data_IF_926416399957
#
_entry.id   IF_926416399957
#
_cell.length_a   1.000
_cell.length_b   1.000
_cell.length_c   1.000
_cell.angle_alpha   90.00
_cell.angle_beta   90.00
_cell.angle_gamma   90.00
#
_symmetry.space_group_name_H-M   'P 1'
#
loop_
_entity.id
_entity.type
_entity.pdbx_description
1 polymer ?
#
# COMPACT_ATOMS: atom_id res chain seq x y z
N UNK A 1 -13.10 -16.12 -26.18
CA UNK A 1 -13.10 -15.17 -24.81
C UNK A 1 -12.32 -14.16 -24.32
N UNK A 2 -13.34 -13.46 -24.27
CA UNK A 2 -12.73 -11.99 -23.45
C UNK A 2 -11.94 -11.77 -22.36
N UNK A 3 -10.71 -11.04 -22.66
CA UNK A 3 -9.97 -10.93 -21.65
C UNK A 3 -10.06 -9.87 -20.45
N UNK A 4 -11.11 -8.88 -20.92
CA UNK A 4 -11.54 -7.85 -20.33
C UNK A 4 -11.53 -7.94 -19.00
N UNK A 5 -11.93 -9.23 -18.62
CA UNK A 5 -12.31 -8.84 -16.50
C UNK A 5 -10.80 -9.45 -16.24
N UNK A 6 -10.15 -10.11 -16.41
CA UNK A 6 -8.55 -10.05 -16.58
C UNK A 6 -7.80 -8.88 -16.46
N UNK A 7 -7.94 -8.04 -17.38
CA UNK A 7 -7.86 -6.95 -17.79
C UNK A 7 -8.03 -5.89 -16.39
N UNK A 8 -9.63 -5.70 -16.10
CA UNK A 8 -10.44 -4.97 -15.08
C UNK A 8 -9.35 -5.10 -13.91
N UNK A 9 -9.32 -6.48 -13.25
CA UNK A 9 -9.06 -7.20 -12.23
C UNK A 9 -7.35 -6.43 -11.77
N UNK A 10 -6.40 -6.84 -12.99
CA UNK A 10 -5.02 -6.40 -12.61
C UNK A 10 -5.33 -5.19 -12.92
N UNK A 11 -6.02 -3.91 -12.94
CA UNK A 11 -5.54 -2.45 -13.06
C UNK A 11 -6.36 -2.37 -11.78
N UNK A 12 -7.25 -2.74 -11.33
CA UNK A 12 -7.91 -2.71 -9.54
C UNK A 12 -6.86 -3.27 -8.95
N UNK A 13 -6.14 -4.17 -8.77
CA UNK A 13 -5.06 -4.31 -8.15
C UNK A 13 -4.02 -3.78 -8.03
N UNK A 14 -3.84 -3.63 -9.60
CA UNK A 14 -2.04 -2.22 -9.34
C UNK A 14 -2.86 -1.20 -8.85
N UNK A 15 -4.01 -0.47 -8.94
CA UNK A 15 -4.48 0.31 -8.38
C UNK A 15 -4.14 0.68 -6.78
N UNK A 16 -4.79 -0.73 -6.31
CA UNK A 16 -4.89 -1.13 -5.08
C UNK A 16 -3.92 -1.08 -4.20
N UNK A 17 -3.02 -1.99 -4.58
CA UNK A 17 -1.36 -1.80 -4.39
C UNK A 17 -0.66 -0.39 -3.96
N UNK A 18 -0.83 0.26 -5.66
CA UNK A 18 0.13 1.77 -5.83
C UNK A 18 -0.22 2.60 -4.60
N UNK A 19 -1.54 2.37 -4.22
CA UNK A 19 -2.32 3.25 -2.69
C UNK A 19 -1.80 2.98 -1.30
N UNK A 20 -1.63 1.27 -1.54
CA UNK A 20 -1.26 0.85 0.25
C UNK A 20 0.24 0.71 -0.15
N UNK A 21 1.31 0.95 -0.93
CA UNK A 21 2.91 0.71 -1.13
C UNK A 21 3.42 2.31 0.06
N UNK A 22 3.11 3.36 -0.45
CA UNK A 22 3.44 4.69 0.16
C UNK A 22 2.96 4.41 1.90
N UNK A 23 1.75 3.57 2.56
CA UNK A 23 1.74 3.50 3.75
C UNK A 23 2.82 2.43 4.44
N UNK A 24 2.85 1.09 3.77
CA UNK A 24 3.79 -0.08 4.01
C UNK A 24 5.22 0.83 4.13
N UNK A 25 5.77 1.96 3.13
CA UNK A 25 7.33 2.35 3.01
C UNK A 25 7.32 3.70 4.04
N UNK A 26 6.02 4.22 5.07
CA UNK A 26 6.26 4.92 6.33
C UNK A 26 6.36 4.25 7.18
N UNK A 27 5.36 3.00 7.16
CA UNK A 27 5.39 2.00 8.37
C UNK A 27 6.93 1.35 8.87
N UNK A 28 7.40 1.01 7.90
CA UNK A 28 8.18 0.11 7.93
C UNK A 28 10.13 0.87 7.42
N UNK A 29 10.04 2.55 7.39
CA UNK A 29 11.06 3.01 8.02
C UNK A 29 11.57 3.50 8.87
N UNK A 30 11.74 2.00 9.64
CA UNK A 30 11.88 2.20 10.78
C UNK A 30 13.29 1.24 10.83
N UNK A 31 14.16 1.61 12.29
CA UNK A 31 15.27 0.42 12.05
C UNK A 31 14.92 -0.49 12.45
N UNK A 32 15.67 -1.44 12.14
CA UNK A 32 15.71 -2.98 12.14
C UNK A 32 15.17 -3.57 13.76
N UNK A 33 14.40 -3.66 13.81
CA UNK A 33 14.38 -4.42 15.45
C UNK A 33 13.58 -3.27 16.44
N UNK A 34 13.31 -2.47 15.81
CA UNK A 34 12.08 -1.20 16.46
C UNK A 34 10.56 -1.71 15.52
N UNK A 35 9.82 -1.09 16.61
CA UNK A 35 8.24 -1.43 16.32
C UNK A 35 8.18 -0.25 14.97
N UNK A 36 7.37 -1.35 13.67
CA UNK A 36 6.59 -0.52 12.97
C UNK A 36 6.42 0.98 13.37
N UNK A 37 6.22 2.09 12.31
CA UNK A 37 5.48 3.07 13.01
C UNK A 37 4.05 3.21 12.98
N UNK A 38 3.38 3.57 14.06
CA UNK A 38 1.56 3.41 14.22
C UNK A 38 1.06 4.72 13.52
N UNK A 39 1.65 5.44 13.39
CA UNK A 39 0.73 7.04 12.61
C UNK A 39 1.68 7.84 12.41
N UNK A 40 0.80 8.72 11.33
CA UNK A 40 1.53 9.87 11.31
C UNK A 40 1.79 10.72 12.20
N UNK A 41 2.25 11.28 12.72
CA UNK A 41 2.66 12.17 14.02
C UNK A 41 1.93 13.60 13.87
N UNK A 42 1.57 14.33 12.75
CA UNK A 42 0.61 15.01 12.43
C UNK A 42 -1.15 14.72 12.77
N UNK A 43 -1.02 13.46 13.05
CA UNK A 43 -2.19 12.94 13.27
C UNK A 43 -3.91 12.77 12.51
N UNK A 44 -3.34 12.32 11.20
CA UNK A 44 -3.65 12.06 9.49
C UNK A 44 -3.84 10.80 9.85
N UNK A 45 -5.30 10.38 9.83
CA UNK A 45 -5.74 9.01 9.46
C UNK A 45 -4.77 8.09 8.29
#
# INVERSE_FOLDING_TARGET
>A
MSSLPLTVLAALYGAAAGLLVPRAAYRLAVEAGEPWRAGCPGGHP
#
